data_IF_754167166935
#
_entry.id   IF_754167166935
#
_cell.length_a   1.000
_cell.length_b   1.000
_cell.length_c   1.000
_cell.angle_alpha   90.00
_cell.angle_beta   90.00
_cell.angle_gamma   90.00
#
_symmetry.space_group_name_H-M   'P 1'
#
loop_
_entity.id
_entity.type
_entity.pdbx_description
1 polymer ?
#
# COMPACT_ATOMS: atom_id res chain seq x y z
N UNK A 1 2.57 31.48 -24.75
CA UNK A 1 2.76 30.47 -23.13
C UNK A 1 1.60 29.50 -22.80
N UNK A 2 1.76 28.36 -22.96
CA UNK A 2 0.79 27.07 -22.79
C UNK A 2 0.79 27.09 -20.85
N UNK A 3 0.02 27.96 -20.42
CA UNK A 3 0.28 27.18 -18.63
C UNK A 3 -0.35 25.49 -19.00
N UNK A 4 0.47 24.80 -18.55
CA UNK A 4 0.65 23.01 -18.60
C UNK A 4 -0.18 23.20 -17.41
N UNK A 5 -1.55 23.25 -16.94
CA UNK A 5 -1.37 22.60 -15.63
C UNK A 5 -1.63 21.52 -15.45
N UNK A 6 -0.45 21.54 -14.48
CA UNK A 6 -0.23 20.05 -14.25
C UNK A 6 -1.39 19.61 -13.36
N UNK A 7 -2.37 18.33 -14.18
CA UNK A 7 -3.43 18.10 -13.20
C UNK A 7 -2.90 17.30 -12.10
N UNK A 8 -3.27 17.78 -10.71
CA UNK A 8 -3.05 16.74 -10.17
C UNK A 8 -3.13 16.05 -9.77
N UNK A 9 -2.53 15.16 -9.14
CA UNK A 9 -2.35 13.76 -9.06
C UNK A 9 -3.59 12.97 -8.55
N UNK A 10 -3.83 11.80 -9.33
CA UNK A 10 -5.75 11.25 -8.95
C UNK A 10 -4.93 10.02 -8.24
N UNK A 11 -5.69 10.24 -6.80
CA UNK A 11 -5.98 8.03 -6.16
C UNK A 11 -6.14 7.27 -6.91
N UNK A 12 -5.62 6.74 -6.77
CA UNK A 12 -6.13 5.13 -7.87
C UNK A 12 -6.27 4.03 -6.87
N UNK A 13 -7.46 3.06 -6.97
CA UNK A 13 -7.65 2.46 -6.14
C UNK A 13 -8.12 0.95 -7.26
N UNK A 14 -7.28 -0.25 -7.62
CA UNK A 14 -7.40 -0.91 -8.58
C UNK A 14 -6.82 -2.45 -7.80
N UNK A 15 -8.02 -3.31 -8.61
CA UNK A 15 -7.88 -4.79 -7.88
C UNK A 15 -8.52 -4.86 -6.92
N UNK A 16 -9.96 -4.31 -6.52
CA UNK A 16 -10.86 -5.23 -5.52
C UNK A 16 -11.44 -6.15 -6.17
N UNK A 17 -12.03 -6.37 -7.52
CA UNK A 17 -12.52 -7.76 -7.77
C UNK A 17 -11.59 -9.00 -7.82
N UNK A 18 -10.37 -8.89 -8.14
CA UNK A 18 -9.95 -9.73 -7.63
C UNK A 18 -9.58 -9.96 -5.96
N UNK A 19 -9.25 -9.16 -5.51
CA UNK A 19 -9.64 -9.51 -3.76
C UNK A 19 -10.57 -9.96 -3.51
N UNK A 20 -11.25 -9.60 -4.00
CA UNK A 20 -13.26 -10.53 -3.63
C UNK A 20 -13.45 -11.54 -4.26
N UNK A 21 -12.69 -11.81 -5.43
CA UNK A 21 -12.54 -13.41 -5.55
C UNK A 21 -11.94 -14.47 -5.13
N UNK A 22 -10.68 -13.83 -4.29
CA UNK A 22 -9.52 -14.38 -3.74
C UNK A 22 -9.85 -14.56 -2.33
N UNK A 23 -10.87 -13.22 -1.93
CA UNK A 23 -11.39 -14.04 -0.30
C UNK A 23 -12.51 -14.71 0.11
N UNK A 24 -13.35 -14.98 -1.17
CA UNK A 24 -13.89 -16.36 -1.51
C UNK A 24 -13.44 -17.51 -1.22
N UNK A 25 -11.58 -17.56 -1.82
CA UNK A 25 -11.68 -19.23 -1.79
C UNK A 25 -10.76 -19.18 -0.35
N UNK A 26 -9.79 -18.44 0.40
CA UNK A 26 -9.40 -18.92 1.21
C UNK A 26 -10.16 -18.87 2.91
N UNK A 27 -10.84 -19.83 2.65
CA UNK A 27 -11.81 -20.27 3.86
C UNK A 27 -11.15 -20.68 5.27
N UNK A 28 -11.06 -19.61 6.18
CA UNK A 28 -10.59 -20.13 7.58
C UNK A 28 -8.94 -19.17 7.84
N UNK A 29 -8.92 -19.07 7.04
CA UNK A 29 -7.02 -18.15 7.07
C UNK A 29 -6.98 -16.43 7.78
N UNK A 30 -7.12 -16.63 9.14
CA UNK A 30 -6.89 -15.26 9.73
C UNK A 30 -5.15 -15.23 9.95
N UNK A 31 -5.17 -13.66 8.56
CA UNK A 31 -3.91 -13.44 8.26
C UNK A 31 -3.73 -11.93 8.80
N UNK A 32 -3.65 -11.25 8.89
CA UNK A 32 -3.40 -9.71 8.56
C UNK A 32 -3.79 -9.02 7.56
N UNK A 33 -3.00 -9.74 6.31
CA UNK A 33 -3.04 -9.16 4.65
C UNK A 33 -4.61 -9.99 4.44
N UNK A 34 -5.31 -11.20 4.93
CA UNK A 34 -6.52 -11.00 4.69
C UNK A 34 -7.40 -9.98 5.34
N UNK A 35 -7.15 -9.73 6.38
CA UNK A 35 -7.74 -8.46 7.00
C UNK A 35 -7.74 -7.17 6.31
N UNK A 36 -6.36 -6.89 5.90
CA UNK A 36 -6.12 -5.84 5.16
C UNK A 36 -6.84 -6.10 3.61
N UNK A 37 -7.05 -7.13 2.99
CA UNK A 37 -7.74 -7.14 2.16
C UNK A 37 -9.32 -7.25 2.11
N UNK A 38 -9.81 -7.51 3.25
CA UNK A 38 -11.29 -7.65 3.56
C UNK A 38 -11.49 -6.10 3.66
N UNK A 39 -10.77 -4.73 4.42
CA UNK A 39 -10.68 -3.73 4.55
C UNK A 39 -11.13 -2.87 3.51
N UNK A 40 -10.32 -3.70 1.97
CA UNK A 40 -9.59 -2.66 1.30
C UNK A 40 -10.96 -3.57 0.22
N UNK A 41 -11.81 -4.32 0.07
CA UNK A 41 -13.00 -4.76 -0.93
C UNK A 41 -14.46 -4.12 -0.22
N UNK A 42 -14.47 -4.11 1.55
CA UNK A 42 -15.35 -2.87 1.67
C UNK A 42 -15.25 -1.60 1.98
N UNK A 43 -14.14 -1.06 1.40
CA UNK A 43 -13.80 0.44 1.11
C UNK A 43 -13.40 0.88 2.39
N UNK A 44 -13.19 0.25 3.70
CA UNK A 44 -12.47 0.99 4.81
C UNK A 44 -11.53 1.29 4.56
N UNK A 45 -10.46 0.71 4.08
CA UNK A 45 -8.99 0.97 3.72
C UNK A 45 -8.46 2.46 3.15
N UNK A 46 -9.59 2.75 2.17
CA UNK A 46 -9.92 3.92 0.97
C UNK A 46 -9.97 4.92 2.14
N UNK A 47 -10.91 4.80 3.16
CA UNK A 47 -11.60 6.20 4.28
C UNK A 47 -10.06 5.68 5.06
N UNK A 48 -9.52 5.22 5.23
CA UNK A 48 -8.62 5.25 6.48
C UNK A 48 -7.25 6.14 6.00
N UNK A 49 -6.85 5.43 4.57
CA UNK A 49 -5.83 6.58 3.75
C UNK A 49 -5.95 7.55 3.44
N UNK A 50 -7.15 7.72 2.93
CA UNK A 50 -7.79 9.11 2.29
C UNK A 50 -7.86 10.42 4.06
N UNK A 51 -8.06 9.82 5.35
CA UNK A 51 -8.39 10.50 6.59
C UNK A 51 -6.55 11.01 6.68
N UNK A 52 -5.66 11.03 5.80
CA UNK A 52 -4.20 10.86 5.95
C UNK A 52 -3.64 12.26 5.00
N UNK A 53 -2.77 12.96 4.98
CA UNK A 53 -2.66 14.24 4.37
C UNK A 53 -1.89 13.77 3.60
N UNK A 54 -2.08 12.87 2.66
CA UNK A 54 -1.14 11.98 1.66
C UNK A 54 -1.38 13.33 0.20
N UNK A 55 -0.67 13.50 -0.65
CA UNK A 55 -1.00 14.14 -1.95
C UNK A 55 -1.23 13.03 -3.31
N UNK A 56 -0.72 11.99 -2.97
CA UNK A 56 -1.19 10.90 -3.71
C UNK A 56 -1.27 9.88 -3.03
N UNK A 57 -2.59 8.72 -3.07
CA UNK A 57 -2.58 7.49 -2.70
C UNK A 57 -2.68 6.36 -3.97
N UNK A 58 -2.15 5.32 -4.27
CA UNK A 58 -2.20 4.22 -4.69
C UNK A 58 -2.17 3.05 -4.67
N UNK A 59 -3.57 2.15 -4.47
CA UNK A 59 -3.62 1.13 -4.03
C UNK A 59 -3.66 0.10 -5.02
N UNK A 60 -2.66 -1.40 -5.15
CA UNK A 60 -3.11 -2.04 -6.35
C UNK A 60 -3.31 -3.34 -5.53
N UNK A 61 -4.04 -4.33 -6.57
CA UNK A 61 -3.95 -5.55 -5.75
C UNK A 61 -3.50 -6.82 -7.32
N UNK A 62 -2.46 -7.84 -6.94
CA UNK A 62 -2.23 -8.55 -8.18
C UNK A 62 -1.87 -10.06 -7.66
N UNK A 63 -2.05 -10.45 -8.50
CA UNK A 63 -1.94 -11.43 -8.29
C UNK A 63 -0.69 -12.77 -8.42
N UNK A 64 0.21 -12.99 -7.22
CA UNK A 64 1.46 -13.43 -7.67
C UNK A 64 1.24 -14.83 -7.79
N UNK A 65 2.51 -15.60 -8.45
CA UNK A 65 2.92 -16.31 -9.41
C UNK A 65 2.27 -17.96 -8.41
N UNK A 66 2.53 -17.69 -6.87
CA UNK A 66 2.13 -18.86 -6.44
C UNK A 66 0.77 -18.71 -6.88
N UNK A 67 -0.45 -18.44 -6.98
CA UNK A 67 -1.57 -18.22 -6.78
C UNK A 67 -2.30 -17.23 -5.46
N UNK A 68 -1.04 -16.99 -4.58
CA UNK A 68 -1.48 -15.54 -3.39
C UNK A 68 -1.70 -14.29 -4.08
N UNK A 69 -2.39 -13.52 -3.37
CA UNK A 69 -2.60 -12.06 -3.22
C UNK A 69 -1.67 -11.35 -3.21
N UNK A 70 -1.02 -10.17 -3.59
CA UNK A 70 -0.53 -9.14 -3.30
C UNK A 70 -1.01 -7.73 -3.19
N UNK A 71 -1.26 -6.90 -1.85
CA UNK A 71 -1.57 -5.92 -1.96
C UNK A 71 -0.61 -4.54 -1.73
N UNK A 72 -0.52 -4.18 -2.67
CA UNK A 72 0.72 -2.91 -2.77
C UNK A 72 -0.21 -1.93 -2.37
N UNK A 73 0.49 -0.83 -1.44
CA UNK A 73 0.02 0.99 -1.26
C UNK A 73 1.03 1.18 -1.58
N UNK A 74 1.16 2.65 -2.47
CA UNK A 74 2.03 3.54 -2.67
C UNK A 74 1.40 4.96 -2.01
N UNK A 75 2.06 5.43 -1.10
CA UNK A 75 1.44 7.20 -0.56
C UNK A 75 3.02 8.42 -0.82
N UNK A 76 2.19 9.32 -1.06
CA UNK A 76 2.84 10.12 -1.35
C UNK A 76 3.03 11.78 -0.81
N UNK A 77 3.82 12.48 0.06
CA UNK A 77 4.28 13.09 0.83
C UNK A 77 4.66 14.75 0.14
N UNK A 78 4.31 15.44 -0.90
CA UNK A 78 5.71 16.34 -1.96
C UNK A 78 6.09 15.63 -2.62
N UNK A 79 7.94 15.17 -2.05
CA UNK A 79 8.49 14.64 -2.47
C UNK A 79 8.60 13.60 -2.08
N UNK A 80 8.64 12.67 -1.06
CA UNK A 80 8.62 11.54 -0.70
C UNK A 80 7.88 10.78 -0.52
N UNK A 81 8.32 9.65 -1.17
CA UNK A 81 7.41 8.24 -1.46
C UNK A 81 7.56 7.56 -0.33
N UNK A 82 6.51 6.48 -0.18
CA UNK A 82 6.30 5.44 0.71
C UNK A 82 5.71 3.69 -0.26
N UNK A 83 6.40 2.89 -0.24
CA UNK A 83 6.07 2.09 -0.88
C UNK A 83 5.59 0.84 0.19
N UNK A 84 4.56 0.00 0.05
CA UNK A 84 4.07 -0.54 1.56
C UNK A 84 3.47 -2.25 0.41
N UNK A 85 4.04 -3.17 0.92
CA UNK A 85 3.50 -4.30 -0.09
C UNK A 85 3.45 -5.57 1.11
N UNK A 86 1.96 -5.89 1.28
CA UNK A 86 1.31 -7.06 2.04
C UNK A 86 1.08 -8.01 1.17
N UNK A 87 2.66 -9.25 1.78
CA UNK A 87 2.28 -10.66 1.38
C UNK A 87 1.47 -11.07 2.42
N UNK A 88 1.32 -12.41 1.76
CA UNK A 88 0.58 -13.51 2.85
C UNK A 88 1.40 -13.93 4.22
N UNK A 89 2.45 -13.97 4.35
CA UNK A 89 3.25 -14.24 5.50
C UNK A 89 4.45 -12.96 6.21
N UNK A 90 4.37 -12.10 5.35
CA UNK A 90 5.09 -10.67 5.66
C UNK A 90 5.03 -9.57 4.73
N UNK A 91 5.23 -8.49 5.71
CA UNK A 91 5.29 -7.25 4.49
C UNK A 91 6.76 -6.82 4.65
N UNK A 92 6.77 -5.72 3.36
CA UNK A 92 7.70 -4.73 3.58
C UNK A 92 7.23 -3.71 3.18
N UNK A 93 8.48 -2.73 3.58
CA UNK A 93 8.23 -0.82 3.15
C UNK A 93 9.12 -0.54 2.81
N UNK A 94 9.26 0.51 2.27
CA UNK A 94 10.35 1.45 2.00
C UNK A 94 9.86 2.94 2.13
N UNK A 95 11.23 3.91 2.28
CA UNK A 95 11.06 5.04 1.72
C UNK A 95 11.92 5.69 0.79
N UNK A 96 11.75 6.43 0.16
CA UNK A 96 12.48 7.03 -0.98
C UNK A 96 11.89 8.58 -1.77
N UNK A 97 13.00 9.19 -2.40
CA UNK A 97 12.66 10.45 -2.84
C UNK A 97 12.24 10.55 -4.49
N UNK A 98 11.68 11.18 -4.50
CA UNK A 98 11.49 11.20 -6.35
C UNK A 98 12.53 11.90 -7.09
N UNK A 99 13.25 10.87 -7.86
CA UNK A 99 14.26 10.64 -8.83
C UNK A 99 15.48 10.02 -8.36
N UNK A 100 15.22 9.37 -7.23
CA UNK A 100 16.18 7.78 -6.76
C UNK A 100 16.15 7.02 -8.02
N UNK A 101 17.14 6.05 -7.87
CA UNK A 101 17.74 5.30 -8.56
C UNK A 101 16.81 3.81 -8.09
N UNK A 102 16.22 2.72 -8.99
CA UNK A 102 15.26 1.39 -8.18
C UNK A 102 16.27 0.93 -7.70
N UNK A 103 17.98 0.71 -7.54
CA UNK A 103 18.66 0.01 -6.22
C UNK A 103 18.96 0.68 -5.04
N UNK A 104 18.43 2.14 -5.28
CA UNK A 104 18.22 3.00 -3.76
C UNK A 104 17.64 2.49 -3.16
N UNK A 105 15.56 2.45 -4.09
CA UNK A 105 14.57 1.90 -4.01
C UNK A 105 15.02 0.34 -3.27
N UNK A 106 15.52 -0.15 -3.87
CA UNK A 106 15.36 -1.83 -3.42
C UNK A 106 16.60 -2.22 -2.03
N UNK A 107 17.62 -1.09 -1.89
CA UNK A 107 18.28 -1.36 -0.73
C UNK A 107 17.56 -0.16 0.25
N UNK A 108 16.32 0.21 0.04
CA UNK A 108 15.72 1.01 1.18
C UNK A 108 14.74 -0.16 1.61
N UNK A 109 14.35 -1.33 1.24
CA UNK A 109 13.49 -2.09 1.56
C UNK A 109 13.35 -2.66 2.77
N UNK A 110 12.60 -2.61 3.96
CA UNK A 110 12.68 -3.19 5.22
C UNK A 110 11.33 -3.86 5.14
N UNK A 111 12.01 -5.90 5.26
CA UNK A 111 10.79 -6.43 5.74
C UNK A 111 10.77 -6.68 7.19
N UNK A 112 9.42 -7.11 7.37
CA UNK A 112 8.46 -7.53 8.87
C UNK A 112 7.74 -8.63 8.49
N UNK A 113 8.06 -9.28 9.46
CA UNK A 113 7.07 -10.49 9.89
C UNK A 113 5.40 -10.14 10.40
N UNK A 114 4.24 -10.81 10.60
CA UNK A 114 3.38 -10.01 10.91
C UNK A 114 3.38 -10.77 12.30
N UNK A 115 3.83 -9.65 13.02
CA UNK A 115 4.12 -9.94 14.64
C UNK A 115 3.58 -8.83 15.33
N UNK A 116 2.36 -9.36 16.17
CA UNK A 116 1.26 -8.47 16.33
C UNK A 116 1.01 -6.87 15.46
N UNK A 117 0.88 -7.54 14.37
CA UNK A 117 0.84 -6.56 13.53
C UNK A 117 -0.73 -5.26 13.89
N UNK A 118 -0.74 -4.31 13.47
CA UNK A 118 -1.50 -3.14 13.40
C UNK A 118 -0.89 -1.98 12.17
N UNK A 119 -1.83 -1.83 11.86
CA UNK A 119 -1.44 -1.00 10.48
C UNK A 119 -1.90 0.38 10.42
N UNK A 120 -2.93 0.65 11.95
CA UNK A 120 -3.19 2.31 11.92
C UNK A 120 -1.26 2.80 13.11
N UNK A 121 -1.32 1.82 13.61
CA UNK A 121 0.53 2.00 14.24
C UNK A 121 1.09 2.18 13.00
N UNK A 122 1.45 1.18 12.08
CA UNK A 122 2.51 1.64 11.10
C UNK A 122 2.13 2.99 10.30
N UNK A 123 0.82 3.22 10.08
CA UNK A 123 1.01 4.65 9.07
C UNK A 123 1.16 5.61 9.89
N UNK A 124 0.87 5.63 11.25
CA UNK A 124 1.62 7.13 12.32
C UNK A 124 2.54 6.79 12.39
N UNK A 125 3.40 5.93 12.22
CA UNK A 125 4.93 5.90 12.49
C UNK A 125 5.56 6.28 10.82
N UNK A 126 5.06 6.26 9.84
CA UNK A 126 5.17 6.15 8.46
C UNK A 126 5.30 7.78 8.28
N UNK A 127 3.68 8.63 8.71
CA UNK A 127 3.25 9.88 8.52
C UNK A 127 4.85 10.50 9.55
N UNK A 128 4.93 10.16 10.99
CA UNK A 128 6.59 10.47 11.34
C UNK A 128 7.52 11.03 10.66
N UNK A 129 7.92 9.96 9.74
CA UNK A 129 9.22 10.35 9.20
C UNK A 129 8.58 10.85 7.78
N UNK A 130 7.57 10.97 7.60
CA UNK A 130 7.09 11.98 6.33
C UNK A 130 7.45 14.13 6.45
N UNK A 131 7.37 14.18 7.67
CA UNK A 131 7.20 15.54 8.78
C UNK A 131 8.90 15.86 9.05
#
# INVERSE_FOLDING_TARGET
MGLFVKKAPKNTFLGKSKAKKYLKTVNKDESPQIDLLSMYVNGELEIILQGHDFDLIEVFVDKLKNGTLDLQINLRFGNKNIGLDFFHDHYEYCYYLAGCTPDEVENSIIRHEYKAFDFNGLLKEMASRLH
#
